data_IF_397632493402
#
_entry.id   IF_397632493402
#
_cell.length_a   1.000
_cell.length_b   1.000
_cell.length_c   1.000
_cell.angle_alpha   90.00
_cell.angle_beta   90.00
_cell.angle_gamma   90.00
#
_symmetry.space_group_name_H-M   'P 1'
#
loop_
_entity.id
_entity.type
_entity.pdbx_description
1 polymer ?
#
# COMPACT_ATOMS: atom_id res chain seq x y z
N UNK A 1 16.61 14.52 8.45
CA UNK A 1 15.19 14.90 7.91
C UNK A 1 14.24 13.79 8.36
N UNK A 2 13.79 13.78 8.97
CA UNK A 2 12.70 12.62 10.16
C UNK A 2 11.86 12.44 9.38
N UNK A 3 11.84 12.76 7.92
CA UNK A 3 10.52 12.56 7.55
C UNK A 3 10.50 10.55 7.34
N UNK A 4 9.61 10.05 8.63
CA UNK A 4 9.47 8.81 8.88
C UNK A 4 8.84 7.71 7.73
N UNK A 5 8.93 7.10 7.37
CA UNK A 5 8.03 5.79 6.53
C UNK A 5 6.68 5.19 6.71
N UNK A 6 6.22 6.23 8.37
CA UNK A 6 4.73 5.82 9.17
C UNK A 6 4.37 6.76 7.72
N UNK A 7 4.31 7.89 7.07
CA UNK A 7 3.57 8.79 6.00
C UNK A 7 3.22 7.91 5.25
N UNK A 8 3.81 6.69 4.87
CA UNK A 8 3.64 5.46 3.53
C UNK A 8 2.34 4.34 4.03
N UNK A 9 2.24 4.52 5.20
CA UNK A 9 1.26 3.23 5.56
C UNK A 9 -0.16 3.76 5.87
N UNK A 10 0.00 4.88 6.62
CA UNK A 10 -1.67 5.68 6.83
C UNK A 10 -2.43 5.97 5.94
N UNK A 11 -1.55 5.96 4.07
CA UNK A 11 -2.16 6.44 3.34
C UNK A 11 -2.96 4.94 2.66
N UNK A 12 -2.53 3.68 3.15
CA UNK A 12 -2.84 2.60 2.46
C UNK A 12 -4.19 1.76 3.29
N UNK A 13 -4.37 1.99 4.39
CA UNK A 13 -5.17 1.59 5.63
C UNK A 13 -6.37 2.37 5.12
N UNK A 14 -6.47 3.59 4.16
CA UNK A 14 -8.13 4.47 3.87
C UNK A 14 -8.97 3.20 2.63
N UNK A 15 -8.04 2.37 1.76
CA UNK A 15 -8.59 1.73 1.02
C UNK A 15 -9.18 0.31 1.29
N UNK A 16 -8.65 0.14 2.39
CA UNK A 16 -9.23 -1.54 2.63
C UNK A 16 -10.60 -0.51 4.07
N UNK A 17 -11.73 -1.24 3.44
CA UNK A 17 -12.85 -0.61 4.13
C UNK A 17 -13.23 -1.10 5.38
N UNK A 18 -12.41 -0.46 6.72
CA UNK A 18 -12.50 -0.52 8.13
C UNK A 18 -12.21 -1.60 9.16
N UNK A 19 -11.06 -0.89 10.41
CA UNK A 19 -11.28 -1.21 11.15
C UNK A 19 -12.33 -0.59 12.49
N UNK A 20 -13.39 -1.18 12.84
CA UNK A 20 -14.23 -1.07 13.78
C UNK A 20 -15.41 -0.35 13.70
N UNK A 21 -16.13 -1.13 13.48
CA UNK A 21 -17.41 -1.20 14.91
C UNK A 21 -18.75 -1.89 14.40
N UNK A 22 -18.33 -3.56 14.58
CA UNK A 22 -19.72 -4.81 14.50
C UNK A 22 -21.05 -4.34 15.08
N UNK A 23 -21.08 -3.34 15.23
CA UNK A 23 -22.82 -2.37 15.71
C UNK A 23 -23.85 -2.78 14.56
N UNK A 24 -24.99 -3.66 14.65
CA UNK A 24 -26.06 -3.65 14.46
C UNK A 24 -26.83 -2.75 13.22
N UNK A 25 -27.02 -3.40 12.03
CA UNK A 25 -28.32 -3.38 11.00
C UNK A 25 -28.83 -4.80 11.32
N UNK A 26 -29.74 -5.49 12.06
CA UNK A 26 -30.39 -6.54 11.95
C UNK A 26 -31.40 -6.06 10.55
N UNK A 27 -31.65 -7.08 9.77
CA UNK A 27 -32.88 -8.10 9.26
C UNK A 27 -32.28 -8.71 7.99
N UNK A 28 -32.73 -9.75 8.45
CA UNK A 28 -33.21 -11.07 7.75
C UNK A 28 -32.19 -11.51 5.71
N UNK A 29 -31.44 -12.51 6.37
CA UNK A 29 -32.09 -13.82 5.85
C UNK A 29 -30.78 -15.17 5.61
N UNK A 30 -30.33 -16.16 6.66
CA UNK A 30 -29.97 -16.84 6.62
C UNK A 30 -29.21 -17.47 5.14
N UNK A 31 -29.04 -17.13 4.15
CA UNK A 31 -29.37 -18.44 3.44
C UNK A 31 -27.67 -18.16 3.65
N UNK A 32 -26.97 -19.73 3.75
CA UNK A 32 -25.95 -20.60 4.17
C UNK A 32 -25.00 -20.16 2.66
N UNK A 33 -24.47 -19.22 2.92
CA UNK A 33 -23.56 -18.94 1.91
C UNK A 33 -22.44 -19.60 1.34
N UNK A 34 -22.96 -20.70 0.22
CA UNK A 34 -21.76 -21.63 -0.76
C UNK A 34 -20.34 -20.64 -0.55
N UNK A 35 -19.45 -21.64 -0.03
CA UNK A 35 -18.03 -20.79 -0.70
C UNK A 35 -17.84 -19.75 -1.70
N UNK A 36 -18.26 -18.65 -1.81
CA UNK A 36 -18.18 -17.98 -2.82
C UNK A 36 -16.67 -17.66 -3.25
N UNK A 37 -16.49 -17.95 -4.72
CA UNK A 37 -14.80 -17.57 -4.72
C UNK A 37 -14.55 -15.86 -4.81
N UNK A 38 -13.55 -15.75 -4.16
CA UNK A 38 -13.30 -14.33 -3.74
C UNK A 38 -13.37 -13.65 -4.96
N UNK A 39 -13.98 -12.52 -5.07
CA UNK A 39 -13.79 -11.60 -6.35
C UNK A 39 -12.52 -10.70 -6.28
N UNK A 40 -12.30 -10.48 -7.75
CA UNK A 40 -11.14 -9.61 -8.02
C UNK A 40 -10.77 -8.69 -6.75
N UNK A 41 -11.62 -7.85 -6.44
CA UNK A 41 -11.85 -6.99 -5.38
C UNK A 41 -11.69 -7.24 -4.47
N UNK A 42 -11.85 -8.19 -3.66
CA UNK A 42 -11.35 -8.71 -2.22
C UNK A 42 -9.98 -9.30 -2.47
N UNK A 43 -9.36 -9.89 -3.74
CA UNK A 43 -8.40 -10.11 -3.55
C UNK A 43 -7.30 -9.01 -3.38
N UNK A 44 -7.63 -7.61 -4.16
CA UNK A 44 -6.56 -6.88 -4.01
C UNK A 44 -6.95 -6.01 -3.01
N UNK A 45 -8.42 -6.24 -2.39
CA UNK A 45 -8.23 -5.36 -0.94
C UNK A 45 -7.40 -6.08 0.06
N UNK A 46 -6.94 -7.83 0.04
CA UNK A 46 -6.46 -8.27 1.01
C UNK A 46 -4.59 -8.34 0.62
N UNK A 47 -5.07 -8.14 -0.89
CA UNK A 47 -3.31 -7.89 -1.02
C UNK A 47 -3.33 -6.41 -0.03
N UNK A 48 -3.71 -5.45 -0.16
CA UNK A 48 -3.48 -4.16 -0.10
C UNK A 48 -3.43 -4.21 1.51
N UNK A 49 -3.95 -5.02 2.37
CA UNK A 49 -4.02 -5.26 3.54
C UNK A 49 -2.23 -5.66 4.04
N UNK A 50 -1.86 -6.56 3.42
CA UNK A 50 -0.59 -7.60 3.13
C UNK A 50 0.15 -6.75 3.27
N UNK A 51 0.32 -5.62 2.45
CA UNK A 51 1.22 -4.65 1.82
C UNK A 51 1.42 -3.82 2.72
N UNK A 52 0.14 -3.25 3.15
CA UNK A 52 0.27 -2.38 4.93
C UNK A 52 0.92 -2.97 6.07
N UNK A 53 0.63 -4.09 5.83
CA UNK A 53 1.52 -4.59 6.99
C UNK A 53 3.21 -4.53 6.83
N UNK A 54 3.83 -5.26 5.57
CA UNK A 54 4.64 -5.04 5.19
C UNK A 54 5.96 -4.04 5.26
N UNK A 55 4.74 -2.66 4.98
CA UNK A 55 5.30 -1.46 5.28
C UNK A 55 5.27 -0.89 6.84
N UNK A 56 4.24 -1.32 7.31
CA UNK A 56 4.57 -1.42 8.47
C UNK A 56 5.86 -2.04 9.60
N UNK A 57 5.67 -3.43 9.01
CA UNK A 57 7.15 -4.12 9.54
C UNK A 57 8.95 -3.07 9.29
N UNK A 58 8.54 -2.78 7.99
CA UNK A 58 9.83 -2.54 7.72
C UNK A 58 10.10 -1.09 8.24
N UNK A 59 9.02 -0.17 8.53
CA UNK A 59 9.09 1.08 9.23
C UNK A 59 9.71 1.10 10.71
N UNK A 60 9.16 0.08 11.08
CA UNK A 60 9.52 -0.34 12.51
C UNK A 60 11.11 -0.80 12.40
N UNK A 61 11.21 -1.64 11.46
CA UNK A 61 12.79 -1.93 11.78
C UNK A 61 13.75 -0.84 11.66
N UNK A 62 13.39 0.09 10.60
CA UNK A 62 14.27 1.48 10.10
C UNK A 62 13.93 2.68 11.16
N UNK A 63 12.78 2.36 12.30
CA UNK A 63 13.07 3.18 13.44
C UNK A 63 13.80 2.59 14.50
N UNK A 64 13.81 1.29 14.56
CA UNK A 64 15.22 0.60 15.45
C UNK A 64 16.30 1.21 15.05
N UNK A 65 16.86 0.65 13.92
CA UNK A 65 17.95 1.28 13.08
C UNK A 65 17.86 1.63 11.19
N UNK A 66 17.97 3.04 11.42
CA UNK A 66 18.37 3.57 10.50
C UNK A 66 18.72 3.39 9.37
N UNK A 67 20.08 2.75 9.75
CA UNK A 67 20.76 1.95 8.52
C UNK A 67 20.26 0.62 8.47
N UNK A 68 19.55 -0.20 9.11
CA UNK A 68 18.93 -1.42 9.15
C UNK A 68 20.48 -2.59 8.88
N UNK A 69 21.34 -2.21 9.50
CA UNK A 69 22.85 -3.18 10.11
C UNK A 69 22.71 -3.73 10.65
N UNK A 70 21.53 -3.60 11.72
CA UNK A 70 21.36 -4.90 12.74
C UNK A 70 20.24 -5.43 12.74
N UNK A 71 19.42 -5.39 11.39
CA UNK A 71 18.44 -5.96 11.75
C UNK A 71 18.22 -6.65 10.18
N UNK A 72 19.23 -6.85 9.22
CA UNK A 72 19.21 -7.19 7.96
C UNK A 72 18.45 -8.38 7.48
N UNK A 73 18.60 -9.54 8.09
CA UNK A 73 18.23 -10.63 8.34
C UNK A 73 16.23 -10.73 8.21
N UNK A 74 15.87 -9.63 9.53
CA UNK A 74 14.34 -9.38 9.28
C UNK A 74 13.94 -8.30 8.36
N UNK A 75 15.21 -7.53 7.79
CA UNK A 75 14.68 -6.68 6.58
C UNK A 75 14.27 -7.54 5.45
N UNK A 76 15.73 -8.29 5.15
CA UNK A 76 15.76 -9.72 4.03
C UNK A 76 14.36 -10.54 3.98
N UNK A 77 13.61 -10.84 5.01
CA UNK A 77 12.33 -11.19 5.38
C UNK A 77 11.11 -10.66 4.98
N UNK A 78 11.11 -9.53 5.08
CA UNK A 78 10.03 -8.48 4.93
C UNK A 78 10.21 -8.12 3.42
N UNK A 79 11.03 -8.05 2.73
CA UNK A 79 11.78 -8.37 0.89
C UNK A 79 11.10 -9.69 0.81
N UNK A 80 11.12 -10.88 0.93
CA UNK A 80 10.99 -11.90 0.38
C UNK A 80 9.05 -12.46 0.73
N UNK A 81 8.47 -11.57 1.81
CA UNK A 81 7.04 -11.85 2.13
C UNK A 81 6.07 -10.99 1.06
N UNK A 82 6.83 -9.91 0.91
CA UNK A 82 6.70 -8.73 -0.26
C UNK A 82 6.61 -9.25 -1.69
N UNK A 83 7.84 -9.86 -1.93
CA UNK A 83 8.32 -10.34 -2.70
C UNK A 83 7.20 -11.75 -3.36
N UNK A 84 6.61 -11.71 -2.62
CA UNK A 84 5.44 -13.62 -3.32
C UNK A 84 4.10 -12.78 -3.07
N UNK A 85 3.62 -11.84 -1.66
CA UNK A 85 2.40 -10.53 -2.34
C UNK A 85 2.14 -10.21 -3.87
N UNK A 86 3.67 -9.60 -4.51
CA UNK A 86 3.34 -9.02 -5.78
C UNK A 86 3.42 -10.18 -6.67
N UNK A 87 3.94 -11.79 -6.88
CA UNK A 87 3.72 -12.88 -7.40
C UNK A 87 1.99 -12.66 -7.39
N UNK A 88 1.67 -13.15 -6.28
CA UNK A 88 0.41 -13.38 -5.94
C UNK A 88 -0.86 -12.17 -7.06
N UNK A 89 -0.30 -10.70 -6.75
CA UNK A 89 -0.89 -9.69 -7.01
C UNK A 89 -0.62 -9.94 -9.16
N UNK A 90 0.80 -10.08 -9.79
CA UNK A 90 0.86 -10.94 -11.17
C UNK A 90 0.09 -11.69 -11.51
N UNK A 91 -0.25 -12.82 -10.97
CA UNK A 91 -1.33 -13.55 -11.20
C UNK A 91 -2.70 -13.52 -10.77
N UNK A 92 -2.90 -12.31 -10.53
CA UNK A 92 -4.31 -11.83 -10.42
C UNK A 92 -5.00 -11.45 -11.79
N UNK A 93 -6.02 -11.88 -12.43
CA UNK A 93 -7.18 -11.50 -13.17
C UNK A 93 -7.80 -10.85 -13.17
N UNK A 94 -7.71 -9.50 -13.93
CA UNK A 94 -8.45 -8.30 -13.17
C UNK A 94 -9.78 -8.51 -14.30
N UNK A 95 -10.90 -8.25 -13.83
CA UNK A 95 -12.07 -7.77 -14.78
C UNK A 95 -11.96 -6.51 -15.71
N UNK A 96 -12.66 -6.47 -16.91
CA UNK A 96 -12.35 -5.52 -17.62
C UNK A 96 -12.17 -4.17 -17.59
N UNK A 97 -12.60 -3.92 -16.41
CA UNK A 97 -12.97 -2.19 -15.93
C UNK A 97 -12.12 -2.29 -14.79
N UNK A 98 -11.28 -2.72 -14.39
CA UNK A 98 -10.22 -2.65 -13.45
C UNK A 98 -8.77 -3.16 -14.42
N UNK A 99 -8.89 -3.43 -15.34
CA UNK A 99 -7.68 -3.75 -16.12
C UNK A 99 -6.16 -2.81 -15.78
N UNK A 100 -6.55 -1.62 -16.72
CA UNK A 100 -5.58 -0.41 -16.96
C UNK A 100 -5.28 0.26 -15.15
N UNK A 101 -6.13 0.03 -14.13
CA UNK A 101 -5.78 0.16 -12.43
C UNK A 101 -5.26 -0.92 -12.36
N UNK A 102 -5.08 -2.26 -12.82
CA UNK A 102 -4.27 -3.10 -11.76
C UNK A 102 -3.16 -3.29 -12.82
N UNK A 103 -2.57 -2.73 -14.11
CA UNK A 103 -1.50 -2.59 -14.41
C UNK A 103 -0.84 -1.51 -13.81
N UNK A 104 -1.52 -0.23 -13.73
CA UNK A 104 -0.71 0.62 -12.57
C UNK A 104 -0.13 0.25 -10.84
N UNK A 105 -1.12 -0.60 -10.83
CA UNK A 105 -0.76 -1.09 -9.54
C UNK A 105 0.12 -2.08 -9.14
N UNK A 106 0.48 -3.00 -10.53
CA UNK A 106 1.54 -3.54 -10.66
C UNK A 106 3.21 -3.04 -10.78
N UNK A 107 2.96 -1.83 -11.88
CA UNK A 107 3.75 -0.98 -11.86
C UNK A 107 4.43 -0.26 -10.84
N UNK A 108 3.15 0.16 -9.25
CA UNK A 108 3.36 1.08 -8.04
C UNK A 108 4.20 -0.32 -7.83
N UNK A 109 3.79 -1.53 -7.44
CA UNK A 109 4.77 -2.71 -6.75
C UNK A 109 6.10 -2.87 -7.11
N UNK A 110 6.09 -2.89 -8.62
CA UNK A 110 7.89 -2.55 -9.55
C UNK A 110 8.82 -1.75 -8.37
N UNK A 111 8.08 -0.29 -8.48
CA UNK A 111 8.59 0.65 -7.57
C UNK A 111 9.33 0.45 -6.41
N UNK A 112 8.10 -0.52 -6.01
CA UNK A 112 8.78 -0.97 -4.24
C UNK A 112 9.77 -2.24 -4.48
N UNK A 113 9.87 -2.92 -5.38
CA UNK A 113 10.72 -4.02 -5.74
C UNK A 113 12.03 -3.73 -5.98
N UNK A 114 12.10 -2.63 -7.08
CA UNK A 114 13.37 -1.73 -7.20
C UNK A 114 13.67 -1.10 -6.11
N UNK A 115 13.21 -0.36 -5.12
CA UNK A 115 13.90 0.36 -3.76
C UNK A 115 14.04 -0.46 -2.98
N UNK A 116 13.41 -1.69 -2.81
CA UNK A 116 13.86 -2.59 -2.07
C UNK A 116 15.20 -3.47 -2.06
N UNK A 117 15.46 -4.17 -3.35
CA UNK A 117 16.66 -4.31 -3.78
C UNK A 117 17.84 -3.45 -3.82
N UNK A 118 17.98 -2.13 -4.12
CA UNK A 118 18.60 -0.94 -3.69
C UNK A 118 19.18 -1.09 -2.08
N UNK A 119 18.37 -1.07 -1.43
CA UNK A 119 18.67 -0.94 -0.12
C UNK A 119 18.77 -2.68 0.54
N UNK A 120 18.67 -3.44 -0.11
CA UNK A 120 19.12 -5.14 0.20
C UNK A 120 21.36 -4.56 -0.34
N UNK A 121 21.22 -4.10 -1.62
CA UNK A 121 22.44 -4.24 -2.26
C UNK A 121 23.35 -3.38 -1.23
N UNK A 122 22.82 -2.28 -0.49
CA UNK A 122 23.37 -1.20 0.21
C UNK A 122 23.80 -1.58 1.68
N UNK A 123 23.52 -2.76 1.74
CA UNK A 123 24.10 -3.52 3.26
C UNK A 123 25.86 -3.59 3.50
N UNK A 124 26.27 -4.01 1.94
CA UNK A 124 27.31 -4.44 1.70
C UNK A 124 28.57 -2.96 1.45
N UNK A 125 27.62 -1.98 0.65
CA UNK A 125 28.82 -0.57 0.51
C UNK A 125 27.70 0.42 -0.08
N UNK A 126 26.73 0.84 1.00
CA UNK A 126 26.07 2.06 0.45
C UNK A 126 26.52 3.22 0.36
N UNK A 127 26.27 3.82 -1.06
CA UNK A 127 26.32 5.06 -1.01
C UNK A 127 25.05 6.19 -0.46
N UNK A 128 25.14 7.66 -0.33
CA UNK A 128 24.08 8.31 0.07
C UNK A 128 23.09 8.86 -1.07
N UNK A 129 23.40 8.58 -2.82
CA UNK A 129 23.23 8.36 -3.60
C UNK A 129 21.64 7.15 -3.97
N UNK A 130 21.84 6.03 -3.31
CA UNK A 130 21.11 4.70 -3.60
C UNK A 130 20.83 4.78 -2.62
N UNK A 131 20.46 5.77 -1.33
CA UNK A 131 19.36 5.37 -0.05
C UNK A 131 18.53 6.84 -0.96
N UNK A 132 18.87 7.40 -1.46
CA UNK A 132 18.04 8.56 -1.92
C UNK A 132 17.14 8.17 -3.03
N UNK A 133 18.02 7.50 -3.87
CA UNK A 133 17.11 6.78 -4.65
C UNK A 133 16.43 5.85 -4.49
N UNK A 134 16.75 4.73 -3.84
CA UNK A 134 15.25 4.08 -3.15
C UNK A 134 14.66 4.62 -2.64
N UNK A 135 14.53 5.81 -1.28
CA UNK A 135 13.70 6.60 -1.05
C UNK A 135 12.92 7.12 -2.14
N UNK A 136 12.95 7.64 -3.08
CA UNK A 136 12.37 8.61 -4.34
C UNK A 136 11.41 7.18 -5.16
N UNK A 137 11.85 6.16 -5.32
CA UNK A 137 11.13 4.83 -5.80
C UNK A 137 10.39 4.87 -5.19
N UNK A 138 10.20 4.77 -3.63
CA UNK A 138 9.40 4.32 -2.54
C UNK A 138 8.07 5.44 -2.75
N UNK A 139 8.15 6.43 -2.88
CA UNK A 139 7.42 7.74 -2.83
C UNK A 139 6.85 7.88 -4.03
N UNK A 140 7.12 7.44 -5.36
CA UNK A 140 6.92 7.17 -6.54
C UNK A 140 5.70 6.10 -6.81
N UNK A 141 6.29 5.08 -5.26
CA UNK A 141 5.36 3.56 -5.67
C UNK A 141 3.90 4.00 -5.25
N UNK A 142 4.38 4.74 -3.77
CA UNK A 142 2.95 5.11 -3.06
C UNK A 142 2.10 5.82 -3.48
N UNK A 143 2.35 6.87 -4.65
CA UNK A 143 1.80 8.06 -5.50
C UNK A 143 1.24 6.91 -6.56
N UNK A 144 1.28 5.99 -7.35
CA UNK A 144 0.75 5.39 -7.81
C UNK A 144 0.14 4.29 -7.53
N UNK A 145 0.02 4.12 -6.25
CA UNK A 145 -0.34 3.23 -5.52
C UNK A 145 -2.06 3.93 -4.87
N UNK A 146 -1.88 4.96 -4.06
CA UNK A 146 -2.92 5.67 -4.04
C UNK A 146 -4.00 6.00 -5.33
N UNK A 147 -3.02 6.55 -6.60
CA UNK A 147 -4.19 6.62 -7.99
C UNK A 147 -4.62 5.24 -8.31
N UNK A 148 -4.10 4.18 -8.22
CA UNK A 148 -4.63 3.00 -8.69
C UNK A 148 -5.51 2.19 -7.86
N UNK A 149 -5.48 2.28 -6.50
CA UNK A 149 -6.17 1.67 -5.28
C UNK A 149 -7.54 2.34 -5.30
N UNK A 150 -7.41 4.04 -5.52
CA UNK A 150 -8.50 5.22 -5.47
C UNK A 150 -9.15 4.41 -6.91
N UNK A 151 -9.51 4.38 -8.02
CA UNK A 151 -9.81 4.21 -8.92
C UNK A 151 -10.23 3.17 -8.44
N UNK A 152 -9.45 1.88 -8.33
CA UNK A 152 -10.32 0.63 -8.22
C UNK A 152 -11.14 0.50 -7.39
N UNK A 153 -11.22 1.40 -6.14
CA UNK A 153 -12.22 1.68 -5.51
C UNK A 153 -13.64 2.68 -5.90
N UNK A 154 -13.13 3.54 -6.66
CA UNK A 154 -14.35 4.49 -6.97
C UNK A 154 -15.14 3.60 -8.03
N UNK A 155 -14.40 2.46 -9.11
CA UNK A 155 -15.32 1.67 -9.99
C UNK A 155 -16.16 0.93 -8.87
N UNK A 156 -15.47 0.30 -8.03
CA UNK A 156 -16.22 -0.70 -7.05
C UNK A 156 -17.33 -0.05 -6.82
N UNK A 157 -17.08 0.67 -6.21
CA UNK A 157 -18.53 1.94 -5.78
C UNK A 157 -19.93 2.51 -6.59
N UNK A 158 -19.27 2.50 -8.16
CA UNK A 158 -19.94 2.75 -9.07
C UNK A 158 -19.94 4.96 -9.20
N UNK A 159 -18.52 5.33 -8.48
CA UNK A 159 -18.21 6.61 -8.14
C UNK A 159 -17.04 6.88 -9.70
N UNK A 160 -17.84 8.02 -10.00
CA UNK A 160 -16.82 8.86 -10.86
C UNK A 160 -14.99 8.51 -10.55
N UNK A 161 -14.17 7.87 -11.83
CA UNK A 161 -13.24 7.49 -11.86
C UNK A 161 -11.91 8.62 -10.96
N UNK A 162 -10.93 8.76 -9.84
CA UNK A 162 -10.34 9.78 -9.54
C UNK A 162 -11.02 10.16 -8.47
N UNK A 163 -12.34 10.16 -8.07
CA UNK A 163 -12.90 10.74 -6.95
C UNK A 163 -12.21 10.30 -5.86
N UNK A 164 -11.98 9.47 -5.86
CA UNK A 164 -11.50 8.94 -3.94
C UNK A 164 -10.09 9.63 -3.40
N UNK A 165 -9.31 10.22 -5.17
CA UNK A 165 -8.18 10.97 -5.27
C UNK A 165 -8.23 12.44 -4.91
N UNK A 166 -9.13 13.01 -5.20
CA UNK A 166 -9.68 14.33 -5.38
C UNK A 166 -10.00 14.13 -3.34
N UNK A 167 -10.65 13.72 -2.56
CA UNK A 167 -11.38 13.54 -1.80
C UNK A 167 -10.14 13.40 -0.90
N UNK A 168 -8.95 12.54 -0.85
CA UNK A 168 -7.75 12.66 0.12
C UNK A 168 -6.94 13.37 -0.13
N UNK A 169 -6.44 14.07 -1.18
CA UNK A 169 -6.23 15.66 -1.26
C UNK A 169 -6.78 16.65 -0.77
N UNK A 170 -8.40 16.82 -0.68
CA UNK A 170 -8.68 17.62 -0.14
C UNK A 170 -8.68 17.65 1.43
N UNK A 171 -8.55 16.54 2.37
CA UNK A 171 -8.25 16.21 3.48
C UNK A 171 -6.99 16.16 4.15
N UNK A 172 -6.08 16.35 3.09
CA UNK A 172 -4.27 16.57 3.07
C UNK A 172 -4.09 18.57 3.16
N UNK A 173 -4.53 18.94 2.27
CA UNK A 173 -4.80 20.63 2.13
C UNK A 173 -5.22 21.22 3.29
N UNK A 174 -7.07 20.54 3.53
CA UNK A 174 -7.70 21.04 4.92
C UNK A 174 -6.61 20.49 6.77
N UNK A 175 -5.69 19.46 6.36
CA UNK A 175 -4.92 19.43 7.75
C UNK A 175 -3.82 20.34 7.75
N UNK A 176 -3.19 20.52 6.95
CA UNK A 176 -2.01 21.62 6.63
C UNK A 176 -2.66 23.10 7.28
N UNK A 177 -3.78 23.39 6.82
CA UNK A 177 -4.22 24.38 6.90
C UNK A 177 -4.36 24.54 8.96
N UNK A 178 -5.07 23.13 9.13
CA UNK A 178 -5.31 23.50 10.47
C UNK A 178 -3.60 23.54 11.69
N UNK A 179 -2.63 23.45 10.69
CA UNK A 179 -1.45 23.07 11.44
C UNK A 179 -0.51 24.67 11.69
N UNK A 180 -1.01 24.91 10.60
CA UNK A 180 -0.05 26.15 10.66
C UNK A 180 -0.97 27.32 11.44
N UNK A 181 -2.01 27.02 11.81
CA UNK A 181 -3.07 28.25 12.47
C UNK A 181 -3.04 27.95 14.29
N UNK A 182 -1.78 26.87 14.76
CA UNK A 182 -1.56 26.56 15.89
C UNK A 182 -0.45 26.66 16.62
#
# INVERSE_FOLDING_TARGET
MKRSLICLAVPMMLFAGGCGNSESKKEDKIEVAEKNESTYVDQVMDFSNSFGECLTKMNDLVQEDETLFSNQEEFAEVVIEFSDLYKDLQNLVPDKEYKVHHEKLLRSMSYYADAFSLRLDSFESATTEELSLSTAKMQSGLELYLKSMGAINDIRRGDEVGSTEKRMNKKKEDKEEQQDEA
#
